data_IF_331637175339
#
_entry.id   IF_331637175339
#
_cell.length_a   1.000
_cell.length_b   1.000
_cell.length_c   1.000
_cell.angle_alpha   90.00
_cell.angle_beta   90.00
_cell.angle_gamma   90.00
#
_symmetry.space_group_name_H-M   'P 1'
#
loop_
_entity.id
_entity.type
_entity.pdbx_description
1 polymer ?
#
# COMPACT_ATOMS: atom_id res chain seq x y z
N UNK A 1 -3.78 26.17 -3.68
CA UNK A 1 -3.04 26.00 -2.45
C UNK A 1 -3.52 26.18 -1.12
N UNK A 2 -3.22 25.07 -0.51
CA UNK A 2 -4.23 25.10 0.85
C UNK A 2 -3.66 26.14 2.05
N UNK A 3 -4.27 26.60 3.13
CA UNK A 3 -3.63 27.57 3.98
C UNK A 3 -3.23 26.81 4.74
N UNK A 4 -2.01 27.60 5.42
CA UNK A 4 -1.06 26.81 6.79
C UNK A 4 -1.99 26.35 7.74
N UNK A 5 -3.39 26.58 7.80
CA UNK A 5 -4.30 25.87 9.31
C UNK A 5 -5.01 25.24 8.19
N UNK A 6 -5.39 25.27 6.96
CA UNK A 6 -5.77 23.89 5.96
C UNK A 6 -5.05 22.42 6.31
N UNK A 7 -3.72 22.77 5.94
CA UNK A 7 -2.78 21.78 6.10
C UNK A 7 -2.70 21.16 7.49
N UNK A 8 -2.60 21.72 8.70
CA UNK A 8 -2.51 21.34 10.12
C UNK A 8 -3.83 20.55 10.54
N UNK A 9 -5.19 20.41 9.66
CA UNK A 9 -6.37 19.95 9.94
C UNK A 9 -6.35 18.82 9.29
N UNK A 10 -6.21 18.84 7.67
CA UNK A 10 -5.89 17.56 6.85
C UNK A 10 -4.93 16.97 6.94
N UNK A 11 -3.53 17.44 7.37
CA UNK A 11 -2.85 16.62 7.32
C UNK A 11 -3.09 15.25 8.17
N UNK A 12 -3.38 14.98 9.87
CA UNK A 12 -3.85 13.97 10.12
C UNK A 12 -5.38 13.09 9.93
N UNK A 13 -5.93 13.70 9.00
CA UNK A 13 -7.01 12.61 8.01
C UNK A 13 -5.95 12.10 7.75
N UNK A 14 -5.62 12.53 6.31
CA UNK A 14 -4.85 12.11 5.50
C UNK A 14 -3.97 10.97 6.36
N UNK A 15 -2.93 10.93 7.14
CA UNK A 15 -2.16 10.23 7.47
C UNK A 15 -3.05 9.02 8.42
N UNK A 16 -4.16 9.48 9.02
CA UNK A 16 -4.94 8.24 9.55
C UNK A 16 -5.66 7.49 9.07
N UNK A 17 -6.32 8.17 7.45
CA UNK A 17 -6.43 6.97 6.54
C UNK A 17 -5.92 6.64 5.52
N UNK A 18 -4.33 7.24 5.49
CA UNK A 18 -3.45 6.14 4.98
C UNK A 18 -3.22 5.13 5.65
N UNK A 19 -3.06 5.53 7.06
CA UNK A 19 -2.50 4.47 7.92
C UNK A 19 -3.90 2.83 7.62
N UNK A 20 -4.81 3.59 7.36
CA UNK A 20 -6.07 2.09 7.75
C UNK A 20 -6.01 1.66 6.33
N UNK A 21 -5.78 2.06 5.36
CA UNK A 21 -5.78 1.94 3.70
C UNK A 21 -4.82 0.52 3.81
N UNK A 22 -3.39 1.27 4.73
CA UNK A 22 -2.06 0.57 4.49
C UNK A 22 -2.25 -1.03 5.50
N UNK A 23 -2.94 -0.77 6.38
CA UNK A 23 -3.21 -2.00 7.30
C UNK A 23 -4.20 -3.14 6.74
N UNK A 24 -5.21 -2.24 5.76
CA UNK A 24 -5.94 -3.37 5.28
C UNK A 24 -5.17 -3.97 4.14
N UNK A 25 -4.24 -3.79 3.20
CA UNK A 25 -3.38 -4.14 2.40
C UNK A 25 -2.62 -4.96 3.01
N UNK A 26 -1.57 -4.98 4.23
CA UNK A 26 -1.01 -5.58 5.22
C UNK A 26 -1.67 -7.01 5.40
N UNK A 27 -3.15 -6.65 6.34
CA UNK A 27 -3.77 -8.42 6.28
C UNK A 27 -4.06 -9.09 5.05
N UNK A 28 -4.57 -8.42 4.12
CA UNK A 28 -4.97 -8.98 2.95
C UNK A 28 -3.41 -9.81 2.46
N UNK A 29 -2.81 -9.01 2.07
CA UNK A 29 -0.99 -10.19 1.70
C UNK A 29 -0.89 -11.23 2.82
N UNK A 30 -0.51 -11.27 4.22
CA UNK A 30 -0.45 -11.87 5.10
C UNK A 30 -1.34 -13.25 5.33
N UNK A 31 -2.84 -12.85 4.60
CA UNK A 31 -3.79 -13.89 4.68
C UNK A 31 -3.49 -14.37 3.02
N UNK A 32 -2.88 -14.24 2.39
CA UNK A 32 -2.87 -14.59 0.79
C UNK A 32 -1.27 -15.64 1.32
N UNK A 33 -0.32 -14.90 2.34
CA UNK A 33 0.95 -15.56 2.44
C UNK A 33 0.42 -17.34 2.61
N UNK A 34 -0.34 -17.31 3.69
CA UNK A 34 -0.69 -18.41 4.24
C UNK A 34 -1.46 -19.73 3.34
N UNK A 35 -1.80 -19.04 2.32
CA UNK A 35 -2.40 -19.90 1.31
C UNK A 35 -1.84 -20.14 -0.12
N UNK A 36 -0.38 -19.69 -0.13
CA UNK A 36 -0.13 -20.22 -1.30
C UNK A 36 0.99 -20.73 -1.13
N UNK A 37 2.04 -21.06 -2.51
CA UNK A 37 3.14 -22.43 -2.30
C UNK A 37 4.19 -21.22 -1.78
N UNK A 38 5.24 -22.08 -1.46
CA UNK A 38 6.20 -21.87 -0.78
C UNK A 38 7.02 -20.40 -1.41
N UNK A 39 7.19 -20.45 -3.06
CA UNK A 39 7.50 -19.22 -3.55
C UNK A 39 7.17 -17.92 -3.85
N UNK A 40 5.97 -18.16 -4.05
CA UNK A 40 5.36 -17.09 -3.98
C UNK A 40 4.32 -16.43 -2.69
N UNK A 41 4.63 -17.24 -1.85
CA UNK A 41 5.25 -16.99 -0.21
C UNK A 41 6.09 -16.10 0.23
N UNK A 42 6.92 -16.45 -0.18
CA UNK A 42 7.95 -15.37 -0.13
C UNK A 42 7.71 -14.04 -0.61
N UNK A 43 7.20 -13.93 -1.93
CA UNK A 43 6.74 -12.50 -2.47
C UNK A 43 5.73 -11.87 -1.96
N UNK A 44 5.07 -12.54 -0.83
CA UNK A 44 3.89 -11.87 -0.03
C UNK A 44 4.65 -11.66 1.12
N UNK A 45 5.40 -11.90 1.38
CA UNK A 45 5.95 -12.15 3.01
C UNK A 45 6.67 -10.81 3.62
N UNK A 46 7.69 -11.03 1.71
CA UNK A 46 8.39 -9.86 1.70
C UNK A 46 7.91 -8.20 1.35
N UNK A 47 6.29 -8.38 0.26
CA UNK A 47 5.53 -7.67 0.63
C UNK A 47 4.50 -6.89 1.91
N UNK A 48 4.41 -7.73 2.47
CA UNK A 48 3.43 -7.82 3.87
C UNK A 48 4.57 -7.18 5.19
N UNK A 49 5.52 -7.56 4.84
CA UNK A 49 7.21 -6.92 5.71
C UNK A 49 7.17 -4.97 5.53
N UNK A 50 7.29 -4.89 4.11
CA UNK A 50 7.27 -3.90 3.82
C UNK A 50 5.71 -2.46 3.76
N UNK A 51 5.06 -3.45 3.72
CA UNK A 51 3.38 -2.56 4.27
C UNK A 51 3.11 -2.33 6.03
N UNK A 52 4.19 -3.51 6.56
CA UNK A 52 4.34 -3.59 8.08
C UNK A 52 5.57 -2.48 8.07
N UNK A 53 6.61 -1.87 7.61
CA UNK A 53 7.46 -0.78 7.87
C UNK A 53 6.15 0.51 7.77
N UNK A 54 5.41 0.69 6.52
CA UNK A 54 4.57 1.26 6.31
C UNK A 54 3.59 2.48 7.15
N UNK A 55 3.23 0.83 7.29
CA UNK A 55 2.16 1.03 8.81
C UNK A 55 2.18 1.55 9.76
N UNK A 56 3.45 1.38 10.13
CA UNK A 56 4.10 1.64 11.56
C UNK A 56 4.86 3.26 11.41
N UNK A 57 5.35 3.74 10.51
CA UNK A 57 5.80 4.76 10.11
C UNK A 57 4.94 5.68 9.59
N UNK A 58 3.35 4.98 9.43
CA UNK A 58 2.03 6.28 9.37
C UNK A 58 1.91 6.33 10.90
N UNK A 59 1.65 5.04 11.95
CA UNK A 59 1.10 5.52 13.23
C UNK A 59 2.09 6.35 14.06
N UNK A 60 3.37 6.43 13.52
CA UNK A 60 4.32 7.40 14.38
C UNK A 60 4.03 8.27 13.67
N UNK A 61 3.61 8.75 12.72
CA UNK A 61 3.17 9.96 12.17
C UNK A 61 2.10 11.20 12.69
N UNK A 62 0.97 9.20 13.26
CA UNK A 62 0.23 10.29 14.23
C UNK A 62 -0.40 10.38 15.29
N UNK A 63 0.80 9.85 15.79
CA UNK A 63 1.66 9.75 17.18
C UNK A 63 2.24 11.47 17.28
N UNK A 64 2.95 11.96 16.20
CA UNK A 64 3.46 13.31 16.30
C UNK A 64 2.12 13.93 16.21
N UNK A 65 1.30 13.79 15.80
CA UNK A 65 0.03 14.83 15.67
C UNK A 65 -1.02 14.53 16.94
N UNK A 66 -0.44 13.77 18.05
CA UNK A 66 -0.95 13.70 19.09
C UNK A 66 -2.82 12.68 18.59
N UNK A 67 -2.80 11.89 17.74
CA UNK A 67 -3.37 11.23 17.83
C UNK A 67 -3.13 10.01 18.14
N UNK A 68 -4.23 8.94 18.93
CA UNK A 68 -3.83 7.54 19.09
C UNK A 68 -5.12 6.81 17.90
N UNK A 69 -4.43 5.91 17.65
CA UNK A 69 -4.99 4.55 16.76
C UNK A 69 -5.65 3.75 17.58
N UNK A 70 -7.21 3.67 18.28
CA UNK A 70 -7.93 3.01 19.17
C UNK A 70 -8.63 2.32 18.60
N UNK A 71 -9.38 2.80 17.70
CA UNK A 71 -10.56 2.18 16.81
C UNK A 71 -10.29 2.47 15.39
N UNK A 72 -10.24 0.91 14.92
CA UNK A 72 -10.51 0.40 13.56
C UNK A 72 -11.58 1.46 12.83
N UNK A 73 -11.07 2.61 11.85
CA UNK A 73 -12.44 3.10 11.28
C UNK A 73 -12.90 2.02 10.52
N UNK A 74 -14.44 2.36 10.53
CA UNK A 74 -15.49 1.61 9.41
C UNK A 74 -15.14 2.44 8.26
N UNK A 75 -15.72 1.10 7.36
CA UNK A 75 -15.60 1.90 5.68
C UNK A 75 -15.87 3.03 5.44
N UNK A 76 -17.54 3.14 6.03
CA UNK A 76 -17.99 4.70 5.58
C UNK A 76 -17.38 6.27 6.19
N UNK A 77 -16.49 5.78 7.40
CA UNK A 77 -16.22 6.59 7.94
C UNK A 77 -14.98 7.15 7.70
N UNK A 78 -13.82 5.84 6.37
CA UNK A 78 -13.18 6.24 5.95
C UNK A 78 -13.31 7.04 4.58
N UNK A 79 -14.61 6.46 3.99
CA UNK A 79 -15.18 6.95 2.54
C UNK A 79 -15.61 8.91 2.78
N UNK A 80 -15.83 9.14 3.97
CA UNK A 80 -16.25 9.84 4.36
C UNK A 80 -14.81 11.00 4.36
N UNK A 81 -13.89 10.70 4.61
CA UNK A 81 -12.56 11.02 5.28
C UNK A 81 -11.94 11.32 3.53
N UNK A 82 -11.70 10.31 3.19
CA UNK A 82 -10.71 10.23 1.69
C UNK A 82 -11.61 9.90 0.38
N UNK A 83 -12.80 10.06 0.35
CA UNK A 83 -13.71 9.99 -0.72
C UNK A 83 -13.88 8.68 -1.14
N UNK A 84 -14.36 8.29 -2.19
CA UNK A 84 -15.18 7.17 -2.10
C UNK A 84 -13.67 6.20 -3.59
N UNK A 85 -13.19 7.16 -3.94
CA UNK A 85 -12.06 6.49 -4.89
C UNK A 85 -10.86 6.00 -4.23
N UNK A 86 -10.44 6.06 -3.20
CA UNK A 86 -9.91 4.85 -2.11
C UNK A 86 -9.97 3.81 -1.76
N UNK A 87 -11.37 4.10 -1.31
CA UNK A 87 -12.03 3.01 -0.56
C UNK A 87 -12.22 1.89 -1.89
N UNK A 88 -12.48 2.27 -3.41
CA UNK A 88 -13.08 1.32 -3.98
C UNK A 88 -11.48 0.80 -4.68
N UNK A 89 -10.38 1.61 -4.79
CA UNK A 89 -9.00 1.36 -4.93
C UNK A 89 -8.70 0.10 -4.05
N UNK A 90 -8.72 0.63 -3.15
CA UNK A 90 -8.81 -1.07 -1.95
C UNK A 90 -9.66 -2.19 -1.94
N UNK A 91 -11.03 -1.61 -2.40
CA UNK A 91 -11.83 -3.06 -2.48
C UNK A 91 -11.21 -3.74 -3.88
N UNK A 92 -10.87 -3.19 -4.91
CA UNK A 92 -10.14 -3.70 -6.40
C UNK A 92 -8.93 -4.73 -6.08
N UNK A 93 -8.36 -3.75 -5.12
CA UNK A 93 -6.70 -4.72 -4.81
C UNK A 93 -7.78 -6.03 -3.97
N UNK A 94 -8.14 -5.72 -2.96
CA UNK A 94 -8.40 -7.16 -1.96
C UNK A 94 -9.02 -7.95 -3.39
N UNK A 95 -10.35 -7.61 -4.06
CA UNK A 95 -10.77 -8.73 -4.98
C UNK A 95 -9.80 -9.24 -5.63
N UNK A 96 -8.95 -7.76 -6.30
CA UNK A 96 -7.79 -9.38 -6.96
C UNK A 96 -6.34 -9.79 -6.18
N UNK A 97 -6.14 -9.48 -5.11
CA UNK A 97 -5.80 -10.28 -4.36
C UNK A 97 -6.31 -12.15 -3.92
N UNK A 98 -7.76 -11.74 -3.44
CA UNK A 98 -8.75 -12.96 -3.19
C UNK A 98 -8.90 -13.63 -4.64
N UNK A 99 -8.30 -13.04 -5.72
CA UNK A 99 -8.91 -13.76 -7.47
C UNK A 99 -7.85 -14.37 -7.22
N UNK A 100 -6.16 -14.07 -7.39
CA UNK A 100 -4.90 -14.59 -7.34
C UNK A 100 -5.03 -15.48 -6.60
N UNK A 101 -5.40 -15.87 -5.40
CA UNK A 101 -5.72 -16.79 -4.59
C UNK A 101 -6.15 -17.78 -5.04
N UNK A 102 -7.50 -17.83 -5.70
CA UNK A 102 -8.56 -18.60 -5.71
C UNK A 102 -8.21 -19.22 -7.23
N UNK A 103 -7.50 -18.48 -8.20
CA UNK A 103 -6.77 -18.72 -9.39
C UNK A 103 -5.56 -19.68 -9.36
N UNK A 104 -4.54 -19.45 -8.15
CA UNK A 104 -3.33 -19.55 -7.72
C UNK A 104 -3.88 -21.02 -7.12
N UNK A 105 -5.19 -21.50 -6.39
CA UNK A 105 -5.50 -22.38 -5.76
C UNK A 105 -6.72 -23.27 -6.37
N UNK A 106 -7.18 -23.30 -7.55
CA UNK A 106 -7.98 -23.61 -8.39
C UNK A 106 -7.26 -24.67 -9.27
N UNK A 107 -6.23 -24.69 -10.00
CA UNK A 107 -5.46 -24.94 -11.05
C UNK A 107 -5.65 -24.79 -12.54
N UNK A 108 -6.55 -23.65 -12.72
CA UNK A 108 -6.86 -23.03 -13.90
C UNK A 108 -5.52 -21.59 -13.98
N UNK A 109 -4.67 -21.96 -14.68
CA UNK A 109 -3.67 -21.21 -14.39
C UNK A 109 -3.89 -19.71 -14.73
N UNK A 110 -3.24 -19.17 -13.78
CA UNK A 110 -2.53 -17.43 -13.55
C UNK A 110 -2.25 -17.02 -14.42
N UNK A 111 -2.70 -16.73 -15.52
CA UNK A 111 -2.13 -16.21 -16.94
C UNK A 111 -0.74 -15.56 -16.45
N UNK A 112 0.60 -15.03 -16.84
CA UNK A 112 1.27 -14.02 -16.20
C UNK A 112 1.36 -12.73 -16.87
N UNK A 113 0.50 -13.03 -18.41
CA UNK A 113 0.11 -11.83 -18.77
C UNK A 113 -0.79 -11.15 -17.96
N UNK A 114 -2.31 -11.69 -17.41
CA UNK A 114 -3.50 -11.04 -16.41
C UNK A 114 -2.46 -10.92 -15.26
N UNK A 115 -1.63 -11.54 -14.60
CA UNK A 115 -0.82 -11.12 -13.43
C UNK A 115 0.08 -10.03 -13.54
N UNK A 116 1.14 -9.53 -14.74
CA UNK A 116 1.36 -8.28 -15.32
C UNK A 116 0.59 -7.59 -15.05
N UNK A 117 -0.41 -7.60 -15.78
CA UNK A 117 -1.12 -6.14 -15.75
C UNK A 117 -2.03 -5.86 -14.60
N UNK A 118 -2.21 -6.74 -14.04
CA UNK A 118 -2.39 -6.03 -12.39
C UNK A 118 -1.24 -5.50 -11.66
N UNK A 119 -0.24 -6.12 -11.47
CA UNK A 119 1.06 -5.53 -11.23
C UNK A 119 1.36 -4.35 -11.90
N UNK A 120 0.97 -4.08 -13.13
CA UNK A 120 1.26 -2.77 -13.41
C UNK A 120 0.35 -1.68 -12.76
N UNK A 121 -0.93 -2.35 -12.74
CA UNK A 121 -2.45 -0.88 -12.22
C UNK A 121 -1.77 -0.87 -10.70
N UNK A 122 -1.60 -1.92 -9.96
CA UNK A 122 -1.27 -1.57 -9.13
C UNK A 122 0.08 -0.47 -8.68
N UNK A 123 1.31 -0.68 -9.51
CA UNK A 123 1.91 0.15 -9.86
C UNK A 123 1.53 1.48 -9.77
N UNK A 124 1.15 1.54 -10.68
CA UNK A 124 0.22 3.45 -10.89
C UNK A 124 -0.33 3.72 -9.95
N UNK A 125 -0.93 3.21 -8.96
CA UNK A 125 -1.64 3.35 -7.89
C UNK A 125 -0.70 3.91 -6.90
N UNK A 126 0.16 2.63 -6.88
CA UNK A 126 1.55 3.29 -5.25
C UNK A 126 1.86 4.31 -5.86
N UNK A 127 2.71 4.38 -7.11
CA UNK A 127 3.09 5.86 -7.73
C UNK A 127 2.38 7.24 -7.44
N UNK A 128 0.98 6.98 -7.79
CA UNK A 128 0.45 8.20 -7.46
C UNK A 128 0.23 8.30 -5.97
N UNK A 129 0.34 7.84 -5.49
CA UNK A 129 0.15 7.82 -3.33
C UNK A 129 1.73 8.37 -2.93
N UNK A 130 2.59 7.57 -3.68
CA UNK A 130 3.33 8.13 -3.13
C UNK A 130 4.04 9.62 -3.63
N UNK A 131 3.44 10.10 -5.01
CA UNK A 131 3.64 11.33 -5.22
C UNK A 131 2.73 12.80 -4.50
N UNK A 132 1.57 11.87 -4.39
CA UNK A 132 1.06 13.10 -3.12
C UNK A 132 1.21 13.08 -1.77
N UNK A 133 2.50 12.13 -1.08
CA UNK A 133 3.24 12.14 0.27
C UNK A 133 4.31 12.75 -0.62
N UNK A 134 5.08 12.88 -1.38
CA UNK A 134 6.02 13.66 -1.61
C UNK A 134 5.44 15.16 -1.65
N UNK A 135 4.46 15.54 -2.50
CA UNK A 135 3.88 16.84 -2.33
C UNK A 135 3.26 17.64 -1.19
N UNK A 136 3.14 16.02 -0.43
CA UNK A 136 2.54 16.56 1.12
C UNK A 136 3.86 17.52 1.85
N UNK A 137 4.78 16.23 1.94
CA UNK A 137 5.86 16.46 2.78
C UNK A 137 7.19 17.86 2.26
N UNK A 138 6.87 18.21 0.86
CA UNK A 138 7.43 19.52 0.58
C UNK A 138 6.47 20.11 0.98
N UNK A 139 5.31 20.69 1.14
CA UNK A 139 4.70 21.58 1.65
C UNK A 139 4.95 21.99 2.93
N UNK A 140 5.29 21.27 3.93
CA UNK A 140 5.94 20.82 5.41
C UNK A 140 7.33 21.01 5.68
N UNK A 141 8.32 20.81 4.08
CA UNK A 141 9.67 20.91 4.67
C UNK A 141 10.41 22.55 5.37
N UNK A 142 9.56 23.74 5.29
CA UNK A 142 9.98 24.90 5.74
C UNK A 142 9.16 24.77 6.98
N UNK A 143 8.85 23.97 7.96
CA UNK A 143 8.13 24.53 9.45
C UNK A 143 9.11 24.59 9.84
N UNK A 144 9.17 25.01 11.07
CA UNK A 144 10.41 25.33 12.64
C UNK A 144 9.39 24.27 13.52
N UNK A 145 8.00 24.02 13.13
CA UNK A 145 7.71 23.26 14.18
C UNK A 145 8.39 21.75 14.14
N UNK A 146 9.08 21.28 15.39
CA UNK A 146 9.57 20.11 15.22
C UNK A 146 8.70 18.57 15.08
N UNK A 147 7.67 18.49 15.62
CA UNK A 147 6.68 17.49 15.51
C UNK A 147 6.22 17.37 13.74
N UNK A 148 5.88 18.63 13.29
CA UNK A 148 5.38 19.18 11.81
C UNK A 148 6.93 18.41 10.74
N UNK A 149 8.18 19.02 11.42
CA UNK A 149 9.37 18.35 10.78
C UNK A 149 9.75 16.59 10.70
N UNK A 150 9.42 16.50 11.82
CA UNK A 150 9.28 14.85 12.35
C UNK A 150 8.38 13.85 11.10
N UNK A 151 6.90 14.11 11.15
CA UNK A 151 6.10 13.72 10.41
C UNK A 151 6.42 14.26 8.85
N UNK A 152 7.67 15.17 8.19
CA UNK A 152 7.83 15.39 6.87
C UNK A 152 8.75 14.41 6.86
N UNK A 153 9.57 14.24 7.26
CA UNK A 153 10.61 12.96 7.57
C UNK A 153 10.07 11.66 7.59
N UNK A 154 9.10 11.58 8.13
CA UNK A 154 8.12 9.86 8.11
C UNK A 154 7.35 10.15 6.80
N UNK A 155 6.37 10.79 6.02
CA UNK A 155 6.54 10.69 5.06
C UNK A 155 7.32 10.90 3.43
N UNK A 156 8.39 11.17 3.77
CA UNK A 156 9.18 11.25 2.47
C UNK A 156 9.85 9.33 2.72
N UNK A 157 10.08 8.95 4.25
CA UNK A 157 10.47 7.63 4.04
C UNK A 157 9.27 6.54 3.65
N UNK A 158 7.91 6.82 4.02
CA UNK A 158 6.53 6.45 3.25
C UNK A 158 6.57 6.30 1.68
N UNK A 159 7.20 7.58 1.29
CA UNK A 159 6.88 7.73 0.02
C UNK A 159 8.14 7.41 -1.11
N UNK A 160 9.01 7.12 -0.43
CA UNK A 160 10.23 5.77 -0.94
C UNK A 160 10.26 4.59 -0.71
N UNK A 161 9.67 3.98 0.33
CA UNK A 161 8.96 2.58 0.58
C UNK A 161 8.17 2.26 -0.44
N UNK A 162 6.90 3.48 -0.60
CA UNK A 162 6.07 2.82 -2.01
C UNK A 162 6.75 2.66 -3.13
N UNK A 163 7.67 3.91 -3.49
CA UNK A 163 8.43 3.95 -4.99
C UNK A 163 9.38 2.26 -4.94
N UNK A 164 9.70 1.86 -3.91
CA UNK A 164 10.27 0.83 -4.02
C UNK A 164 9.72 -0.10 -4.36
N UNK A 165 8.07 -0.24 -3.46
CA UNK A 165 7.30 -1.28 -4.01
C UNK A 165 6.94 -1.27 -5.39
N UNK A 166 6.64 0.09 -6.30
CA UNK A 166 6.38 0.75 -7.41
C UNK A 166 7.15 -0.07 -8.60
N UNK A 167 8.36 0.30 -8.34
CA UNK A 167 9.60 -0.21 -9.20
C UNK A 167 9.88 -1.65 -9.35
N UNK A 168 9.41 -2.42 -8.01
CA UNK A 168 9.89 -3.82 -8.16
C UNK A 168 8.22 -4.40 -8.64
N UNK A 169 6.88 -3.70 -8.68
CA UNK A 169 5.73 -4.14 -9.66
C UNK A 169 6.09 -4.12 -10.56
N UNK A 170 6.95 -2.81 -11.07
CA UNK A 170 7.14 -2.75 -12.63
C UNK A 170 8.01 -3.46 -13.58
N UNK A 171 9.09 -3.94 -12.43
CA UNK A 171 10.02 -4.78 -12.75
C UNK A 171 9.45 -6.33 -13.32
N UNK A 172 8.81 -6.71 -12.37
CA UNK A 172 7.85 -8.03 -12.31
C UNK A 172 7.02 -7.75 -13.20
N UNK A 173 6.39 -7.32 -13.30
CA UNK A 173 5.63 -7.20 -14.64
C UNK A 173 5.86 -7.09 -15.86
N UNK A 174 7.25 -6.27 -16.17
CA UNK A 174 8.32 -6.31 -17.71
C UNK A 174 9.02 -7.93 -17.36
N UNK A 175 9.06 -8.56 -16.65
CA UNK A 175 9.66 -10.50 -17.12
C UNK A 175 8.82 -10.64 -16.47
N UNK A 176 7.56 -11.32 -17.36
CA UNK A 176 6.68 -11.84 -17.68
C UNK A 176 7.44 -13.31 -17.31
N UNK A 177 8.56 -13.87 -17.84
CA UNK A 177 9.34 -14.94 -17.76
C UNK A 177 9.57 -15.78 -16.48
N UNK A 178 9.35 -14.50 -15.64
CA UNK A 178 9.86 -14.88 -14.10
C UNK A 178 8.28 -15.03 -13.22
N UNK A 179 7.41 -14.24 -13.42
CA UNK A 179 6.14 -14.48 -13.19
C UNK A 179 5.79 -16.28 -13.35
N UNK A 180 6.26 -16.74 -14.84
CA UNK A 180 5.75 -17.92 -15.46
C UNK A 180 6.28 -19.06 -14.59
N UNK A 181 7.73 -18.21 -14.03
CA UNK A 181 8.61 -19.69 -13.48
C UNK A 181 7.76 -19.52 -12.00
N UNK A 182 7.10 -18.84 -10.94
CA UNK A 182 6.58 -18.86 -9.87
C UNK A 182 5.06 -19.63 -9.95
N UNK A 183 4.57 -18.97 -10.97
CA UNK A 183 3.37 -19.66 -11.26
C UNK A 183 3.47 -21.26 -11.74
N UNK A 184 4.25 -21.73 -12.59
CA UNK A 184 4.47 -22.77 -13.07
C UNK A 184 4.66 -24.37 -11.95
N UNK A 185 5.56 -23.35 -11.29
CA UNK A 185 6.07 -24.35 -9.98
C UNK A 185 5.01 -24.55 -8.80
N UNK A 186 4.07 -23.68 -8.88
CA UNK A 186 2.89 -24.10 -8.19
C UNK A 186 1.64 -25.22 -8.25
N UNK A 187 2.08 -25.74 -9.50
CA UNK A 187 1.18 -27.07 -10.42
C UNK A 187 1.77 -28.08 -10.21
N UNK A 188 3.21 -28.31 -9.89
CA UNK A 188 4.24 -29.78 -9.93
C UNK A 188 3.85 -29.94 -7.91
N UNK A 189 3.26 -31.29 -7.73
CA UNK A 189 3.39 -32.06 -6.63
C UNK A 189 4.86 -31.78 -6.11
#
# INVERSE_FOLDING_TARGET
>A
MLSRIDLAYEMPRILYALYWVMADVLSALEEAAGKVNERLRFHFMLASKRCNIIVEHLRLALEETGIKIDERLGEEELRRRIGALPIETLKNFRSTIKRLINELASSEGCNASWLSSKLMEFADIICVASGMLKALSDSLKESRDEHIWRICLILQAVAQDLEVITNTHRYLASNPEMLARDVKLSHDP
#
